data_IF_479495260499
#
_entry.id   IF_479495260499
#
_cell.length_a   1.000
_cell.length_b   1.000
_cell.length_c   1.000
_cell.angle_alpha   90.00
_cell.angle_beta   90.00
_cell.angle_gamma   90.00
#
_symmetry.space_group_name_H-M   'P 1'
#
loop_
_entity.id
_entity.type
_entity.pdbx_description
1 polymer ?
#
# COMPACT_ATOMS: atom_id res chain seq x y z
N UNK A 1 12.19 -20.57 15.95
CA UNK A 1 11.87 -19.65 15.19
C UNK A 1 10.63 -20.08 14.60
N UNK A 2 9.57 -19.58 15.72
CA UNK A 2 8.07 -20.01 14.58
C UNK A 2 7.85 -18.54 13.88
N UNK A 3 7.57 -19.20 11.87
CA UNK A 3 7.03 -18.24 11.36
C UNK A 3 5.83 -17.61 11.61
N UNK A 4 5.15 -16.81 12.50
CA UNK A 4 3.94 -16.15 13.18
C UNK A 4 3.30 -15.92 11.50
N UNK A 5 3.03 -17.10 10.70
CA UNK A 5 1.85 -17.06 9.30
C UNK A 5 0.51 -16.64 9.73
N UNK A 6 0.63 -15.03 9.54
CA UNK A 6 -0.14 -13.94 9.23
C UNK A 6 -1.29 -14.68 8.26
N UNK A 7 -2.29 -15.22 8.24
CA UNK A 7 -3.29 -15.47 6.89
C UNK A 7 -3.77 -14.67 6.44
N UNK A 8 -3.30 -13.78 5.37
CA UNK A 8 -3.81 -12.58 4.94
C UNK A 8 -4.75 -12.76 3.58
N UNK A 9 -6.06 -12.71 3.67
CA UNK A 9 -6.92 -13.28 2.24
C UNK A 9 -6.19 -12.35 1.66
N UNK A 10 -5.81 -12.86 0.05
CA UNK A 10 -5.98 -12.22 -1.18
C UNK A 10 -7.06 -12.21 -2.05
N UNK A 11 -7.54 -11.17 -2.10
CA UNK A 11 -9.12 -10.83 -2.97
C UNK A 11 -8.99 -10.23 -4.16
N UNK A 12 -9.33 -10.45 -5.09
CA UNK A 12 -9.00 -9.46 -6.65
C UNK A 12 -9.25 -7.80 -6.25
N UNK A 13 -9.63 -7.43 -5.14
CA UNK A 13 -9.75 -6.29 -4.39
C UNK A 13 -8.16 -5.59 -4.02
N UNK A 14 -7.52 -6.86 -4.01
CA UNK A 14 -5.93 -6.87 -3.34
C UNK A 14 -5.10 -5.77 -4.01
N UNK A 15 -4.22 -4.68 -3.68
CA UNK A 15 -3.38 -3.80 -4.35
C UNK A 15 -2.59 -4.10 -3.23
N UNK A 16 -1.43 -3.66 -4.25
CA UNK A 16 0.09 -3.87 -3.38
C UNK A 16 0.39 -2.56 -3.28
N UNK A 17 0.70 -2.04 -2.82
CA UNK A 17 1.82 -0.53 -2.00
C UNK A 17 2.51 -0.29 -1.98
N UNK A 18 3.55 -0.05 -3.33
CA UNK A 18 5.20 -0.13 -3.36
C UNK A 18 5.89 0.67 -3.28
N UNK A 19 7.12 1.66 -2.10
CA UNK A 19 7.47 2.43 -2.36
C UNK A 19 8.76 2.50 -4.06
N UNK A 20 8.68 3.34 -4.40
CA UNK A 20 8.98 3.80 -5.56
C UNK A 20 9.95 4.83 -5.24
N UNK A 21 11.21 4.75 -6.44
CA UNK A 21 12.22 5.52 -6.58
C UNK A 21 11.69 6.68 -7.90
N UNK A 22 11.61 7.53 -8.10
CA UNK A 22 10.74 8.26 -9.35
C UNK A 22 11.70 8.97 -10.15
N UNK A 23 12.80 9.30 -9.57
CA UNK A 23 14.43 9.46 -9.83
C UNK A 23 15.41 9.66 -8.64
N UNK A 24 16.58 9.90 -9.07
CA UNK A 24 17.74 9.99 -8.02
C UNK A 24 17.59 10.83 -6.59
N UNK A 25 16.41 11.58 -6.59
CA UNK A 25 16.08 12.55 -5.46
C UNK A 25 14.35 12.12 -4.94
N UNK A 26 14.15 11.78 -5.70
CA UNK A 26 12.00 11.63 -5.17
C UNK A 26 11.79 10.26 -5.05
N UNK A 27 11.50 10.53 -3.90
CA UNK A 27 10.69 8.79 -3.45
C UNK A 27 9.15 9.16 -3.95
N UNK A 28 8.43 8.13 -4.31
CA UNK A 28 7.10 8.14 -4.34
C UNK A 28 6.62 6.27 -3.99
N UNK A 29 5.27 5.90 -4.91
CA UNK A 29 4.50 5.05 -4.73
C UNK A 29 4.30 4.44 -5.95
N UNK A 30 4.54 3.17 -6.08
CA UNK A 30 3.86 2.22 -7.05
C UNK A 30 2.63 1.21 -6.77
N UNK A 31 1.58 1.41 -6.85
CA UNK A 31 0.23 0.83 -7.52
C UNK A 31 0.21 -0.17 -7.91
N UNK A 32 0.32 -1.32 -7.39
CA UNK A 32 -0.20 -2.30 -8.38
C UNK A 32 -1.24 -2.95 -8.48
N UNK A 33 -2.52 -2.96 -9.03
CA UNK A 33 -3.90 -3.57 -9.17
C UNK A 33 -3.82 -5.16 -10.07
N UNK A 34 -5.06 -5.51 -9.94
CA UNK A 34 -5.28 -6.67 -10.88
C UNK A 34 -4.68 -6.38 -12.08
N UNK A 35 -5.17 -5.67 -12.90
CA UNK A 35 -4.85 -5.04 -14.07
C UNK A 35 -4.29 -4.23 -14.19
N UNK A 36 -4.12 -2.93 -13.49
CA UNK A 36 -4.09 -1.38 -13.72
C UNK A 36 -2.14 -1.01 -12.93
N UNK A 37 -1.57 -0.25 -12.87
CA UNK A 37 -0.33 0.20 -12.21
C UNK A 37 -0.40 1.69 -12.54
N UNK A 38 0.08 2.24 -11.02
CA UNK A 38 0.04 3.58 -11.12
C UNK A 38 1.40 4.25 -10.25
N UNK A 39 2.13 5.10 -10.56
CA UNK A 39 3.16 5.81 -9.99
C UNK A 39 2.42 7.07 -9.54
N UNK A 40 2.91 7.27 -8.14
CA UNK A 40 2.96 8.21 -7.70
C UNK A 40 3.41 9.43 -6.41
N UNK A 41 3.69 10.14 -6.43
CA UNK A 41 4.77 10.89 -6.16
C UNK A 41 4.35 11.04 -4.43
N UNK A 42 3.39 10.46 -3.94
CA UNK A 42 3.34 10.19 -2.32
C UNK A 42 3.73 9.27 -2.21
N UNK A 43 4.02 9.32 -0.46
CA UNK A 43 4.97 7.69 0.18
C UNK A 43 3.61 7.06 0.15
N UNK A 44 3.75 5.62 0.34
CA UNK A 44 3.00 5.32 0.89
C UNK A 44 2.15 4.71 1.67
N UNK A 45 2.79 5.76 2.75
CA UNK A 45 1.97 6.03 4.20
C UNK A 45 0.93 7.13 3.79
N UNK A 46 1.43 8.04 2.40
CA UNK A 46 0.43 9.26 2.80
C UNK A 46 -1.15 8.38 1.90
N UNK A 47 -0.77 7.63 0.64
CA UNK A 47 -1.30 7.03 0.38
C UNK A 47 -2.57 6.71 0.90
N UNK A 48 -2.29 5.70 1.64
CA UNK A 48 -2.88 4.83 3.06
C UNK A 48 -3.25 5.88 3.98
N UNK A 49 -2.89 6.59 4.61
CA UNK A 49 -3.83 7.90 5.29
C UNK A 49 -5.12 8.50 4.69
N UNK A 50 -4.99 9.28 3.08
CA UNK A 50 -5.95 9.51 2.11
C UNK A 50 -6.76 8.21 1.97
N UNK A 51 -6.57 7.39 1.83
CA UNK A 51 -7.72 6.15 1.74
C UNK A 51 -8.69 5.98 2.50
N UNK A 52 -8.21 6.10 3.83
CA UNK A 52 -8.65 6.14 5.37
C UNK A 52 -9.47 6.68 5.07
N UNK A 53 -9.13 7.80 5.25
CA UNK A 53 -10.08 9.21 5.53
C UNK A 53 -10.79 9.50 4.59
N UNK A 54 -10.60 8.99 2.98
CA UNK A 54 -12.17 8.76 1.89
C UNK A 54 -12.70 7.97 2.70
N UNK A 55 -13.05 6.83 3.42
CA UNK A 55 -13.72 5.69 3.84
C UNK A 55 -14.04 6.35 5.34
N UNK A 56 -13.69 7.71 5.97
CA UNK A 56 -14.40 7.80 7.08
C UNK A 56 -13.61 7.64 8.37
N UNK A 57 -12.62 6.51 8.12
CA UNK A 57 -11.70 5.95 9.41
C UNK A 57 -10.35 6.19 9.44
N UNK A 58 -9.15 5.82 9.87
CA UNK A 58 -7.80 6.61 10.35
C UNK A 58 -7.24 5.17 10.11
N UNK A 59 -5.68 5.23 9.39
CA UNK A 59 -4.93 4.22 9.23
C UNK A 59 -4.21 3.79 10.79
N UNK A 60 -5.11 3.79 11.78
CA UNK A 60 -5.21 2.83 13.01
C UNK A 60 -5.82 1.18 12.95
N UNK A 61 -6.86 2.07 11.84
CA UNK A 61 -7.77 0.99 11.74
C UNK A 61 -8.57 0.08 10.62
N UNK A 62 -7.50 -0.19 10.18
CA UNK A 62 -7.35 -0.75 8.46
C UNK A 62 -6.31 -1.56 8.49
N UNK A 63 -6.41 -3.09 8.36
CA UNK A 63 -5.58 -4.01 8.16
C UNK A 63 -5.32 -4.71 6.36
N UNK A 64 -6.80 -4.01 5.79
CA UNK A 64 -6.61 -4.66 4.71
C UNK A 64 -5.73 -4.37 3.49
N UNK A 65 -4.81 -3.96 3.16
CA UNK A 65 -3.82 -2.98 2.06
C UNK A 65 -2.56 -3.47 3.09
N UNK A 66 -1.79 -4.67 2.29
CA UNK A 66 -0.70 -4.74 1.92
C UNK A 66 0.53 -4.12 1.49
N UNK A 67 1.14 -3.27 2.48
CA UNK A 67 2.06 -2.24 1.94
C UNK A 67 3.95 -3.76 2.24
N UNK A 68 4.28 -3.95 0.96
CA UNK A 68 5.52 -4.40 0.91
C UNK A 68 6.49 -3.04 1.33
N UNK A 69 7.16 -3.61 2.27
CA UNK A 69 8.55 -3.02 2.42
C UNK A 69 9.42 -3.87 1.75
N UNK A 70 10.26 -3.65 0.58
CA UNK A 70 11.24 -4.72 -0.29
C UNK A 70 12.76 -3.78 0.45
#
# INVERSE_FOLDING_TARGET
>A
MTLLKKEYEITPFTLAVIPERIDDIRTGTRVLEEHNQYVLRYSPRKIMDNACKFFGSSLRGLKVMVVIKI
#
